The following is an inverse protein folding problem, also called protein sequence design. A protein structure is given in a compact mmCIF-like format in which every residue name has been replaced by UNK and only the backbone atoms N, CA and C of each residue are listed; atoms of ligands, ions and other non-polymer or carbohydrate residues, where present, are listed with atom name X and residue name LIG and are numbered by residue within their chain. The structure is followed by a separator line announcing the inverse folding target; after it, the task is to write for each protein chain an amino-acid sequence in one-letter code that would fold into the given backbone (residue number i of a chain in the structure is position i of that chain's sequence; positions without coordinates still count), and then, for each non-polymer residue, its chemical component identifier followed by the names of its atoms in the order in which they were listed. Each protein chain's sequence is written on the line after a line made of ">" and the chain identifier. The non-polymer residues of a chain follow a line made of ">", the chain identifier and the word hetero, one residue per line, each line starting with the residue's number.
data_IF_997149383266
#
_entry.id   IF_997149383266
#
_cell.length_a   1.000
_cell.length_b   1.000
_cell.length_c   1.000
_cell.angle_alpha   90.00
_cell.angle_beta   90.00
_cell.angle_gamma   90.00
#
_symmetry.space_group_name_H-M   'P 1'
#
loop_
_entity.id
_entity.type
_entity.pdbx_description
1 polymer ?
#
# COMPACT_ATOMS: atom_id res chain seq x y z
N UNK A 1 -13.53 -9.77 4.83
CA UNK A 1 -12.44 -9.07 6.13
C UNK A 1 -13.22 -7.89 7.40
N UNK A 2 -14.72 -8.57 7.32
CA UNK A 2 -15.26 -7.81 8.31
C UNK A 2 -14.96 -7.95 10.08
N UNK A 3 -15.60 -7.37 11.08
CA UNK A 3 -15.43 -7.72 11.80
C UNK A 3 -13.85 -8.16 12.99
N UNK A 4 -13.07 -7.61 12.60
CA UNK A 4 -11.68 -7.97 12.59
C UNK A 4 -11.01 -6.56 13.20
N UNK A 5 -9.37 -6.62 13.72
CA UNK A 5 -8.92 -5.41 13.84
C UNK A 5 -7.82 -5.33 12.91
N UNK A 6 -8.03 -4.93 11.76
CA UNK A 6 -7.14 -4.72 10.60
C UNK A 6 -6.61 -3.05 10.75
N UNK A 7 -5.68 -2.79 10.92
CA UNK A 7 -4.84 -1.41 10.80
C UNK A 7 -4.81 -1.15 9.37
N UNK A 8 -4.32 -1.81 8.47
CA UNK A 8 -4.31 -1.87 6.97
C UNK A 8 -4.15 -2.75 6.05
N UNK A 9 -4.79 -2.95 4.84
CA UNK A 9 -4.77 -4.13 3.93
C UNK A 9 -3.28 -3.98 2.85
N UNK A 10 -2.99 -5.14 2.07
CA UNK A 10 -2.40 -5.44 0.86
C UNK A 10 -2.66 -4.42 0.39
N UNK A 11 -1.25 -3.95 0.11
CA UNK A 11 -1.01 -2.07 -0.95
C UNK A 11 -1.71 -2.77 -2.13
N UNK A 12 -1.66 -4.16 -2.74
CA UNK A 12 -2.18 -4.58 -4.48
C UNK A 12 -3.04 -4.76 -4.26
N UNK A 13 -4.34 -4.96 -3.06
CA UNK A 13 -5.59 -5.82 -2.86
C UNK A 13 -6.57 -4.74 -3.91
N UNK A 14 -6.81 -5.52 -4.55
CA UNK A 14 -7.92 -4.12 -5.93
C UNK A 14 -6.75 -4.40 -7.42
N UNK A 15 -5.87 -4.77 -7.50
CA UNK A 15 -4.94 -5.03 -8.86
C UNK A 15 -5.72 -5.73 -9.55
N UNK A 16 -6.56 -7.20 -9.12
CA UNK A 16 -7.10 -8.38 -9.83
C UNK A 16 -8.35 -7.22 -10.26
N UNK A 17 -8.69 -7.71 -11.95
CA UNK A 17 -9.77 -7.39 -12.42
C UNK A 17 -10.90 -8.16 -11.84
N UNK A 18 -10.66 -9.17 -11.19
CA UNK A 18 -12.18 -10.39 -10.91
C UNK A 18 -12.26 -9.75 -9.50
N UNK A 19 -11.75 -9.48 -8.67
CA UNK A 19 -12.20 -8.65 -7.42
C UNK A 19 -13.19 -7.62 -7.85
N UNK A 20 -14.18 -7.52 -7.26
CA UNK A 20 -15.29 -6.90 -7.66
C UNK A 20 -15.91 -5.94 -5.97
N UNK A 21 -15.89 -7.08 -5.38
CA UNK A 21 -16.74 -6.48 -3.73
C UNK A 21 -15.61 -6.52 -2.39
N UNK A 22 -15.47 -5.90 -1.85
CA UNK A 22 -14.48 -6.13 -0.54
C UNK A 22 -15.38 -5.05 0.82
N UNK A 23 -15.85 -6.58 1.77
CA UNK A 23 -16.09 -6.05 2.91
C UNK A 23 -15.26 -5.83 3.85
N UNK A 24 -15.04 -4.92 4.13
CA UNK A 24 -13.62 -4.41 5.85
C UNK A 24 -14.67 -4.15 6.58
N UNK A 25 -16.09 -3.86 7.33
CA UNK A 25 -16.98 -3.34 8.03
C UNK A 25 -16.28 -3.74 9.61
N UNK A 26 -16.48 -2.63 9.70
CA UNK A 26 -16.02 -2.76 11.81
C UNK A 26 -14.40 -3.48 11.85
N UNK A 27 -13.79 -3.03 11.23
CA UNK A 27 -12.31 -2.81 11.18
C UNK A 27 -11.88 -1.31 11.82
N UNK A 28 -11.67 -1.25 13.36
CA UNK A 28 -12.12 0.18 13.77
C UNK A 28 -10.56 0.91 13.90
N UNK A 29 -9.69 0.46 13.75
CA UNK A 29 -8.01 0.91 13.74
C UNK A 29 -8.03 0.61 11.99
N UNK A 30 -8.64 0.67 10.75
CA UNK A 30 -8.71 1.02 9.78
C UNK A 30 -8.85 2.26 8.91
N UNK A 31 -8.36 2.82 8.70
CA UNK A 31 -8.30 3.95 8.32
C UNK A 31 -7.50 4.55 6.81
N UNK A 32 -6.89 3.62 6.08
CA UNK A 32 -6.81 3.41 4.85
C UNK A 32 -7.09 2.31 3.95
N UNK A 33 -7.23 2.69 2.94
CA UNK A 33 -7.99 1.40 1.81
C UNK A 33 -6.79 1.49 0.59
N UNK A 34 -5.84 0.51 0.16
CA UNK A 34 -5.25 0.51 -0.57
C UNK A 34 -5.87 1.38 -2.19
N UNK A 35 -5.50 2.34 -2.72
CA UNK A 35 -5.84 2.88 -3.80
C UNK A 35 -6.70 1.93 -4.90
N UNK A 36 -5.88 0.44 -5.26
CA UNK A 36 -6.84 -0.12 -6.22
C UNK A 36 -8.10 -0.20 -5.80
N UNK A 37 -8.75 -0.38 -4.84
CA UNK A 37 -9.75 -0.27 -4.48
C UNK A 37 -10.61 0.60 -5.29
N UNK A 38 -10.34 2.26 -5.60
CA UNK A 38 -11.06 2.95 -5.88
C UNK A 38 -12.64 2.78 -6.99
N UNK A 39 -11.75 1.37 -7.82
CA UNK A 39 -13.25 1.64 -8.82
C UNK A 39 -14.01 -0.21 -8.41
N UNK A 40 -13.73 -0.32 -7.33
CA UNK A 40 -14.77 -1.85 -6.61
C UNK A 40 -15.45 -1.12 -5.63
N UNK A 41 -16.41 -2.34 -5.26
CA UNK A 41 -17.62 -1.57 -4.32
C UNK A 41 -16.78 -2.49 -2.67
N UNK A 42 -16.73 -1.16 -2.29
CA UNK A 42 -16.42 -1.32 -0.48
C UNK A 42 -17.71 -1.47 0.94
N UNK A 43 -17.37 -1.97 1.70
CA UNK A 43 -18.39 -1.69 2.58
C UNK A 43 -17.35 -1.66 3.56
N UNK A 44 -16.90 -0.45 4.16
CA UNK A 44 -16.29 0.30 5.48
C UNK A 44 -16.56 0.66 6.56
N UNK A 45 -18.13 0.66 7.01
CA UNK A 45 -18.80 0.93 7.97
C UNK A 45 -18.05 0.81 9.14
N UNK A 46 -18.23 1.30 10.37
CA UNK A 46 -16.92 1.27 11.58
C UNK A 46 -16.24 1.59 11.34
N UNK A 47 -15.51 1.25 10.14
CA UNK A 47 -13.89 1.69 10.41
C UNK A 47 -13.83 3.29 10.58
N UNK A 48 -12.30 3.42 11.08
CA UNK A 48 -11.72 5.14 11.10
C UNK A 48 -12.12 5.20 12.14
N UNK A 49 -12.55 4.53 13.32
CA UNK A 49 -13.27 5.41 14.84
C UNK A 49 -12.08 6.30 15.14
N UNK A 50 -11.83 7.44 15.95
CA UNK A 50 -10.93 8.03 16.84
C UNK A 50 -11.34 7.34 17.97
N UNK A 51 -10.11 6.75 17.97
CA UNK A 51 -9.73 6.03 19.54
C UNK A 51 -8.24 6.39 19.61
N UNK A 52 -8.21 6.61 20.91
CA UNK A 52 -7.00 7.19 21.55
C UNK A 52 -6.00 5.63 21.97
N UNK A 53 -5.38 5.32 20.84
CA UNK A 53 -4.82 4.13 20.86
C UNK A 53 -3.67 4.26 21.66
N UNK A 54 -3.47 3.30 22.81
CA UNK A 54 -2.28 3.33 23.38
C UNK A 54 -1.42 2.13 22.34
N UNK A 55 -0.21 2.48 22.16
CA UNK A 55 1.02 2.01 21.25
C UNK A 55 0.79 0.67 21.10
N UNK A 56 0.58 0.73 19.53
CA UNK A 56 1.07 -0.57 18.56
C UNK A 56 1.81 0.70 18.09
N UNK A 57 3.09 0.12 18.08
CA UNK A 57 4.52 1.43 17.35
C UNK A 57 4.35 0.93 15.89
N UNK A 58 3.31 1.03 15.40
CA UNK A 58 3.00 1.25 13.98
C UNK A 58 3.64 2.01 13.38
N UNK A 59 4.28 2.62 11.85
CA UNK A 59 4.37 3.66 11.39
C UNK A 59 3.36 3.91 10.40
N UNK A 60 3.21 5.44 10.80
CA UNK A 60 1.60 5.88 10.50
C UNK A 60 2.27 7.23 9.60
N UNK A 61 1.36 7.12 8.34
CA UNK A 61 1.59 8.38 7.31
C UNK A 61 0.77 9.42 7.88
N UNK A 62 0.70 10.57 7.70
CA UNK A 62 -0.44 11.84 8.05
C UNK A 62 -0.03 13.14 6.63
N UNK A 63 -1.12 13.02 6.29
CA UNK A 63 -1.33 14.20 5.78
C UNK A 63 -2.48 15.38 6.32
N UNK A 64 -2.46 16.73 6.74
CA UNK A 64 -3.29 17.49 7.58
C UNK A 64 -3.78 16.59 8.81
N UNK A 65 -4.53 16.71 9.36
CA UNK A 65 -5.69 16.02 10.15
C UNK A 65 -5.64 14.53 10.00
N UNK A 66 -5.26 14.03 9.01
CA UNK A 66 -5.63 12.06 8.80
C UNK A 66 -4.10 11.41 8.89
N UNK A 67 -4.47 10.40 10.10
CA UNK A 67 -3.34 9.45 9.74
C UNK A 67 -4.08 7.83 9.56
N UNK A 68 -2.80 7.30 8.46
CA UNK A 68 -3.23 5.98 8.34
C UNK A 68 -2.16 5.33 8.82
N UNK A 69 -2.39 3.94 9.13
CA UNK A 69 -1.11 3.10 9.81
C UNK A 69 -0.55 1.98 8.65
N UNK A 70 0.57 1.86 8.89
CA UNK A 70 1.30 1.52 7.55
C UNK A 70 1.71 0.12 7.77
N UNK A 71 2.29 -0.75 6.92
CA UNK A 71 2.56 -2.68 7.43
C UNK A 71 3.81 -2.26 8.25
N UNK A 72 4.26 -3.36 8.76
CA UNK A 72 5.59 -3.28 9.45
C UNK A 72 6.71 -3.67 8.28
N UNK A 73 6.46 -4.02 6.77
CA UNK A 73 7.34 -4.33 6.14
C UNK A 73 7.61 -2.90 5.28
N UNK A 74 7.11 -1.90 5.43
CA UNK A 74 7.95 -0.57 5.40
C UNK A 74 8.64 0.20 6.64
N UNK A 75 9.84 0.16 6.15
CA UNK A 75 10.58 0.78 6.78
C UNK A 75 10.86 2.02 6.52
N UNK A 76 10.64 2.92 5.74
CA UNK A 76 10.73 4.19 5.59
C UNK A 76 9.68 4.93 4.75
N UNK A 77 8.79 5.91 5.14
CA UNK A 77 8.22 6.92 4.27
C UNK A 77 9.16 8.18 3.41
N UNK A 78 9.00 7.70 2.25
CA UNK A 78 9.87 8.58 1.21
C UNK A 78 9.35 10.29 1.27
N UNK A 79 10.13 11.05 0.79
CA UNK A 79 9.78 12.56 0.61
C UNK A 79 10.45 13.41 -0.53
N UNK A 80 10.19 14.48 -0.35
CA UNK A 80 10.35 15.04 -1.70
C UNK A 80 11.71 15.17 -1.30
N UNK A 81 12.80 14.98 -0.23
CA UNK A 81 14.60 15.02 -0.40
C UNK A 81 15.12 14.17 -0.36
N UNK A 82 14.64 12.90 -1.12
CA UNK A 82 15.04 11.91 -1.09
C UNK A 82 15.35 11.75 -2.19
N UNK A 83 16.67 11.41 -2.94
CA UNK A 83 17.33 11.51 -4.08
C UNK A 83 17.84 10.53 -4.14
N UNK A 84 18.31 9.55 -3.42
CA UNK A 84 18.41 8.27 -3.93
C UNK A 84 17.33 7.15 -2.77
N UNK A 85 17.51 6.28 -3.47
CA UNK A 85 16.76 4.58 -2.45
C UNK A 85 17.38 4.34 -2.01
N UNK A 86 16.96 3.63 -0.65
CA UNK A 86 17.55 3.16 0.44
C UNK A 86 18.51 1.96 -0.47
N UNK A 87 19.83 1.56 0.01
CA UNK A 87 20.43 0.49 -0.47
C UNK A 87 19.54 -1.01 -0.83
N UNK A 88 18.16 -1.42 0.29
CA UNK A 88 17.68 -2.31 0.20
C UNK A 88 16.76 -2.57 -0.92
N UNK A 89 16.45 -1.28 -1.42
CA UNK A 89 14.94 -0.78 -1.80
C UNK A 89 15.90 -0.82 -3.37
N UNK A 90 16.20 -0.38 -3.49
CA UNK A 90 17.15 -1.00 -5.08
C UNK A 90 18.22 -1.77 -4.97
N UNK A 91 18.88 -2.81 -3.75
CA UNK A 91 19.37 -3.98 -3.97
C UNK A 91 17.80 -4.97 -4.56
N UNK A 92 17.01 -5.09 -3.96
CA UNK A 92 15.47 -5.72 -4.67
C UNK A 92 14.93 -5.48 -5.50
N UNK A 93 14.87 -4.51 -5.81
CA UNK A 93 14.19 -4.13 -6.78
C UNK A 93 14.83 -4.78 -8.26
N UNK A 94 16.21 -4.46 -8.10
CA UNK A 94 17.66 -4.40 -9.72
C UNK A 94 17.25 -6.48 -9.54
N UNK A 95 17.32 -6.73 -8.30
CA UNK A 95 17.14 -8.65 -8.03
C UNK A 95 15.78 -8.96 -8.48
N UNK A 96 14.71 -8.43 -8.36
CA UNK A 96 13.04 -8.30 -8.56
C UNK A 96 13.28 -8.56 -10.43
N UNK A 97 13.87 -7.69 -10.51
CA UNK A 97 13.73 -7.78 -12.13
C UNK A 97 13.99 -8.41 -12.65
N UNK A 98 15.54 -9.34 -12.26
CA UNK A 98 16.58 -10.15 -12.69
C UNK A 98 16.52 -11.47 -12.54
N UNK A 99 15.53 -12.20 -11.61
CA UNK A 99 14.48 -12.97 -11.35
C UNK A 99 13.38 -13.17 -12.03
N UNK A 100 12.34 -11.83 -12.59
CA UNK A 100 11.09 -11.94 -13.38
C UNK A 100 11.59 -11.59 -14.82
N UNK A 101 12.79 -11.06 -15.11
CA UNK A 101 13.03 -11.36 -16.57
C UNK A 101 13.57 -12.74 -16.74
N UNK A 102 14.61 -13.25 -15.98
CA UNK A 102 15.16 -14.28 -16.26
C UNK A 102 14.26 -15.75 -15.95
N UNK A 103 13.43 -15.63 -15.47
CA UNK A 103 12.48 -16.78 -15.03
C UNK A 103 11.71 -17.20 -16.59
N UNK A 104 11.63 -16.56 -17.27
CA UNK A 104 10.91 -16.81 -18.93
C UNK A 104 11.98 -18.24 -19.36
N UNK A 105 13.40 -17.42 -19.02
CA UNK A 105 14.87 -18.65 -19.89
C UNK A 105 15.74 -19.36 -18.91
N UNK A 106 15.09 -20.10 -17.85
CA UNK A 106 16.25 -21.25 -17.28
C UNK A 106 15.81 -20.83 -15.90
N UNK A 107 16.37 -21.94 -15.07
CA UNK A 107 16.82 -22.39 -13.53
C UNK A 107 17.94 -21.43 -12.88
N UNK A 108 17.94 -20.12 -12.95
CA UNK A 108 18.84 -19.44 -12.64
C UNK A 108 19.11 -19.42 -10.89
N UNK A 109 18.07 -19.97 -10.58
CA UNK A 109 18.17 -19.62 -8.62
C UNK A 109 19.43 -20.46 -7.73
N UNK A 110 19.90 -21.80 -8.73
CA UNK A 110 20.94 -22.51 -8.32
C UNK A 110 22.39 -21.55 -7.23
N UNK A 111 22.78 -20.39 -7.83
CA UNK A 111 23.73 -19.76 -7.09
C UNK A 111 23.80 -18.68 -5.96
N UNK A 112 22.44 -17.84 -6.02
CA UNK A 112 22.07 -16.81 -5.31
C UNK A 112 21.27 -17.49 -3.74
N UNK A 113 22.41 -18.28 -2.95
CA UNK A 113 21.70 -18.44 -1.54
C UNK A 113 21.55 -17.19 -0.69
N UNK A 114 20.02 -16.82 -1.21
CA UNK A 114 19.05 -15.60 -0.21
C UNK A 114 19.08 -16.31 1.58
N UNK A 115 19.24 -15.23 1.74
CA UNK A 115 18.40 -15.02 3.61
C UNK A 115 17.05 -15.29 3.29
N UNK A 116 15.74 -16.36 3.92
CA UNK A 116 14.77 -16.99 3.83
C UNK A 116 14.00 -15.71 3.97
N UNK A 117 14.37 -14.63 4.45
CA UNK A 117 13.62 -13.57 5.04
C UNK A 117 13.40 -12.26 3.51
N UNK A 118 14.82 -12.31 2.80
CA UNK A 118 15.35 -11.57 1.51
C UNK A 118 14.25 -12.21 0.70
N UNK A 119 14.04 -13.51 0.69
CA UNK A 119 13.94 -14.50 -0.31
C UNK A 119 12.21 -14.39 -0.51
N UNK A 120 11.38 -14.57 0.47
CA UNK A 120 10.03 -14.21 0.89
C UNK A 120 9.69 -12.71 0.22
N UNK A 121 10.35 -11.84 0.94
CA UNK A 121 10.44 -10.26 0.35
C UNK A 121 10.38 -10.20 -1.33
N UNK A 122 11.39 -11.11 -1.68
CA UNK A 122 11.52 -10.97 -3.78
C UNK A 122 10.00 -11.55 -3.97
N UNK A 123 9.74 -12.64 -3.27
CA UNK A 123 8.31 -13.48 -3.83
C UNK A 123 7.35 -12.36 -3.67
N UNK A 124 7.14 -12.08 -2.92
CA UNK A 124 6.17 -11.12 -1.98
C UNK A 124 6.34 -9.81 -1.66
N UNK A 125 6.40 -8.71 -2.79
CA UNK A 125 6.62 -7.75 -2.63
C UNK A 125 6.16 -6.91 -1.32
N UNK A 126 6.09 -5.77 -0.96
CA UNK A 126 5.14 -5.02 -0.26
C UNK A 126 3.98 -4.69 -0.95
N UNK A 127 4.45 -4.16 -2.13
CA UNK A 127 3.16 -3.99 -3.06
C UNK A 127 4.07 -3.06 -4.74
N UNK A 128 3.07 -2.82 -5.36
CA UNK A 128 3.45 -2.58 -6.51
C UNK A 128 2.61 -0.71 -6.57
N UNK A 129 3.59 0.25 -7.27
CA UNK A 129 3.53 1.36 -7.47
C UNK A 129 2.21 1.53 -8.52
N UNK A 130 1.39 2.40 -7.80
CA UNK A 130 0.21 2.38 -8.37
C UNK A 130 0.39 3.37 -9.99
N UNK A 131 1.62 3.85 -9.81
CA UNK A 131 1.66 4.95 -11.69
C UNK A 131 2.48 3.91 -12.03
N UNK A 132 3.80 3.62 -12.40
CA UNK A 132 4.25 2.70 -13.50
C UNK A 132 4.59 1.25 -12.95
N UNK A 133 3.84 0.69 -11.81
CA UNK A 133 3.80 -0.83 -11.59
C UNK A 133 4.87 -0.80 -11.00
N UNK A 134 6.32 -0.32 -10.52
CA UNK A 134 7.20 -1.09 -10.29
C UNK A 134 6.73 -1.45 -8.95
N UNK A 135 7.59 -2.59 -8.63
CA UNK A 135 7.68 -3.40 -7.01
C UNK A 135 8.39 -2.39 -6.16
N UNK A 136 7.78 -2.61 -4.51
CA UNK A 136 8.09 -1.31 -3.37
C UNK A 136 8.50 -2.45 -2.35
N UNK A 137 9.54 -2.43 -1.60
CA UNK A 137 9.76 -3.47 -0.29
C UNK A 137 9.87 -2.93 0.59
N UNK A 138 10.83 -1.92 1.20
CA UNK A 138 10.82 -1.13 2.23
C UNK A 138 11.01 0.23 2.15
N UNK A 139 10.51 0.87 1.23
CA UNK A 139 10.05 2.41 1.04
C UNK A 139 8.90 2.62 0.42
N UNK A 140 7.94 3.30 0.42
CA UNK A 140 6.58 4.14 -0.34
C UNK A 140 6.45 5.53 -0.47
N UNK A 141 5.86 6.17 -1.03
CA UNK A 141 5.36 7.37 -1.29
C UNK A 141 4.16 7.54 -1.03
N UNK A 142 3.56 7.84 -0.05
CA UNK A 142 2.08 7.96 0.07
C UNK A 142 1.48 9.00 -0.51
N UNK A 143 0.15 8.95 -0.06
CA UNK A 143 -0.98 9.88 -0.69
C UNK A 143 -2.32 9.57 -0.90
N UNK A 144 -2.84 10.61 0.36
CA UNK A 144 -4.57 10.66 0.82
C UNK A 144 -5.15 10.96 0.23
N UNK A 145 -6.11 10.30 -0.18
CA UNK A 145 -7.73 10.58 -0.81
C UNK A 145 -8.47 10.29 -0.10
N UNK A 146 -9.02 11.32 0.67
CA UNK A 146 -10.27 10.95 1.02
C UNK A 146 -11.80 10.55 0.67
N UNK A 147 -12.03 9.54 1.24
CA UNK A 147 -13.12 8.43 0.83
C UNK A 147 -14.61 10.02 0.01
N UNK A 148 -14.37 10.21 1.17
CA UNK A 148 -15.85 11.43 1.07
C UNK A 148 -15.47 12.69 0.04
N UNK A 149 -14.28 12.57 -0.04
CA UNK A 149 -13.89 13.73 -1.72
C UNK A 149 -13.56 13.04 -2.92
N UNK A 150 -14.35 11.45 -2.95
CA UNK A 150 -14.37 11.05 -4.23
C UNK A 150 -15.64 10.54 -4.50
N UNK A 151 -16.01 9.79 -5.56
CA UNK A 151 -17.18 9.27 -6.50
C UNK A 151 -18.15 8.43 -5.16
N UNK A 152 -16.92 8.12 -4.74
CA UNK A 152 -17.96 7.26 -3.52
C UNK A 152 -18.61 7.44 -2.22
N UNK A 153 -18.41 8.98 -1.95
CA UNK A 153 -18.86 9.78 -0.98
C UNK A 153 -20.43 9.40 -0.49
N UNK A 154 -21.07 9.25 -1.61
CA UNK A 154 -22.39 9.19 -1.63
C UNK A 154 -23.13 7.80 -0.44
N UNK A 155 -21.96 6.35 -0.80
CA UNK A 155 -22.37 5.28 -0.44
C UNK A 155 -22.03 4.98 1.27
N UNK A 156 -20.97 6.29 1.60
CA UNK A 156 -21.06 5.64 3.29
C UNK A 156 -21.47 7.71 3.80
N UNK A 157 -22.59 7.48 3.21
CA UNK A 157 -23.14 8.57 3.95
C UNK A 157 -22.40 10.07 4.39
N UNK A 158 -21.03 10.04 4.02
CA UNK A 158 -20.24 11.48 3.92
C UNK A 158 -19.77 11.47 5.58
N UNK A 159 -20.07 9.96 6.36
CA UNK A 159 -19.72 10.07 7.62
C UNK A 159 -18.17 9.48 8.05
N UNK A 160 -17.70 8.67 6.59
CA UNK A 160 -16.26 7.91 6.97
C UNK A 160 -15.08 8.87 7.24
N UNK A 161 -14.06 8.32 7.99
CA UNK A 161 -12.93 9.44 8.18
C UNK A 161 -11.73 8.35 7.23
N UNK A 162 -12.05 7.30 6.62
CA UNK A 162 -11.57 6.58 6.39
C UNK A 162 -10.90 7.22 4.72
N UNK A 163 -9.91 7.10 3.90
CA UNK A 163 -9.25 7.55 2.91
C UNK A 163 -8.49 6.14 2.43
N UNK A 164 -8.92 6.17 0.74
CA UNK A 164 -7.85 5.85 0.12
C UNK A 164 -6.32 6.74 0.14
N UNK A 165 -5.29 5.65 0.02
CA UNK A 165 -4.03 5.50 0.19
C UNK A 165 -3.52 4.88 -1.13
N UNK A 166 -2.46 5.76 -2.24
CA UNK A 166 -1.99 5.41 -2.87
C UNK A 166 -0.66 5.63 -2.36
N UNK A 167 0.11 4.02 -3.11
CA UNK A 167 1.45 4.10 -3.03
C UNK A 167 2.80 4.41 -4.05
N UNK A 168 3.36 5.35 -3.99
CA UNK A 168 4.42 5.73 -5.11
C UNK A 168 5.37 5.06 -4.87
N UNK A 169 6.87 4.63 -5.70
CA UNK A 169 7.96 4.29 -5.37
C UNK A 169 8.66 5.04 -5.66
N UNK A 170 8.73 6.50 -5.86
CA UNK A 170 9.25 7.72 -5.95
C UNK A 170 8.51 9.30 -6.46
N UNK A 171 9.32 10.00 -5.85
CA UNK A 171 8.32 11.77 -5.30
C UNK A 171 7.74 11.87 -6.87
N UNK A 172 8.16 11.38 -8.30
CA UNK A 172 7.91 11.88 -9.80
C UNK A 172 6.72 10.84 -9.55
N UNK A 173 6.61 9.66 -9.36
CA UNK A 173 5.24 8.69 -9.20
C UNK A 173 4.21 10.01 -8.82
N UNK A 174 4.47 10.16 -7.59
CA UNK A 174 4.00 10.41 -6.30
C UNK A 174 2.96 11.96 -6.70
N UNK A 175 3.74 13.31 -7.33
CA UNK A 175 3.19 14.07 -8.05
C UNK A 175 2.56 13.99 -9.00
N UNK A 176 2.61 12.89 -9.88
CA UNK A 176 2.05 13.03 -11.77
C UNK A 176 1.06 11.81 -11.55
N UNK A 177 0.45 11.67 -9.85
CA UNK A 177 -0.16 10.19 -10.09
C UNK A 177 -1.36 11.32 -9.46
N UNK A 178 -2.19 10.76 -10.45
CA UNK A 178 -4.08 11.38 -9.38
C UNK A 178 -5.23 9.91 -9.64
N UNK A 179 -5.80 9.79 -8.53
CA UNK A 179 -6.88 8.98 -8.69
C UNK A 179 -7.82 9.29 -9.36
N UNK A 180 -7.92 10.04 -9.80
CA UNK A 180 -9.17 10.51 -10.89
C UNK A 180 -9.09 10.31 -12.32
N UNK A 181 -7.38 10.89 -12.84
CA UNK A 181 -6.96 10.69 -13.94
C UNK A 181 -6.93 9.33 -14.42
#
# INVERSE_FOLDING_TARGET
>A
MAGNRLAFLPLDLGRSRELQYVYVDNNIHLKGLPSYLYNKVIGCSGCGAPIQVSEVKLLSFSSGQRTVFLPAEVKAIGTEHDHVLPLQELAMRSLYHTYHSLLKDLNFLSPISLPRSLLELLHCPLGHCHRCSEPMFTIVYPKLFPLRETPMAGLHQWRTTVSFVAYCCSTQCLQTFDLLS
#
